data_IF_685087044500
#
_entry.id   IF_685087044500
#
_cell.length_a   1.000
_cell.length_b   1.000
_cell.length_c   1.000
_cell.angle_alpha   90.00
_cell.angle_beta   90.00
_cell.angle_gamma   90.00
#
_symmetry.space_group_name_H-M   'P 1'
#
loop_
_entity.id
_entity.type
_entity.pdbx_description
1 polymer ?
#
# COMPACT_ATOMS: atom_id res chain seq x y z
N UNK A 1 29.28 -14.63 3.08
CA UNK A 1 27.62 -14.28 2.90
C UNK A 1 27.23 -13.76 3.86
N UNK A 2 27.11 -12.89 3.22
CA UNK A 2 26.44 -11.39 3.85
C UNK A 2 24.97 -11.94 4.53
N UNK A 3 24.75 -11.05 5.42
CA UNK A 3 23.60 -11.20 6.23
C UNK A 3 22.28 -10.96 5.50
N UNK A 4 21.70 -11.49 4.78
CA UNK A 4 20.06 -11.27 4.11
C UNK A 4 19.18 -10.70 5.44
N UNK A 5 19.13 -11.19 6.83
CA UNK A 5 18.31 -11.02 7.83
C UNK A 5 18.20 -9.36 8.10
N UNK A 6 19.51 -8.99 7.58
CA UNK A 6 19.83 -7.34 8.30
C UNK A 6 18.66 -6.02 7.35
N UNK A 7 18.75 -6.80 6.69
CA UNK A 7 17.99 -5.69 5.37
C UNK A 7 16.58 -5.86 5.46
N UNK A 8 15.90 -6.97 6.19
CA UNK A 8 14.46 -7.05 5.62
C UNK A 8 13.60 -6.66 7.45
N UNK A 9 14.29 -5.84 7.51
CA UNK A 9 13.49 -4.91 9.21
C UNK A 9 12.77 -4.25 8.94
N UNK A 10 12.19 -3.62 7.63
CA UNK A 10 11.40 -2.80 6.80
C UNK A 10 10.63 -3.54 6.14
N UNK A 11 10.30 -4.58 5.91
CA UNK A 11 9.80 -5.65 5.13
C UNK A 11 8.36 -6.52 5.75
N UNK A 12 7.72 -5.78 6.64
CA UNK A 12 6.73 -6.27 7.10
C UNK A 12 5.18 -5.74 7.46
N UNK A 13 4.43 -6.28 7.59
CA UNK A 13 2.92 -5.37 7.79
C UNK A 13 3.13 -5.43 9.75
N UNK A 14 2.45 -4.57 9.77
CA UNK A 14 2.42 -4.85 11.09
C UNK A 14 0.72 -4.47 12.07
N UNK A 15 0.59 -5.16 13.06
CA UNK A 15 -0.77 -4.81 13.77
C UNK A 15 -0.28 -4.28 14.92
N UNK A 16 -1.13 -3.83 15.39
CA UNK A 16 -0.25 -2.48 17.01
C UNK A 16 -2.00 -3.19 17.72
N UNK A 17 -1.53 -3.88 18.94
CA UNK A 17 -2.15 -4.05 20.07
C UNK A 17 -1.95 -3.24 21.20
N UNK A 18 -2.85 -1.69 21.70
CA UNK A 18 -2.18 -1.42 22.78
C UNK A 18 -3.04 -1.49 23.76
N UNK A 19 -2.77 -1.16 24.98
CA UNK A 19 -3.64 -1.55 26.22
C UNK A 19 -2.85 -0.44 27.43
N UNK A 20 -3.95 -0.10 28.00
CA UNK A 20 -3.35 0.55 29.33
C UNK A 20 -2.69 -0.08 30.17
N UNK A 21 -3.16 -1.28 30.33
CA UNK A 21 -2.39 -2.32 31.35
C UNK A 21 -2.29 -3.24 30.72
N UNK A 22 -1.35 -4.03 31.26
CA UNK A 22 -0.53 -5.19 30.07
C UNK A 22 -1.98 -6.40 30.67
N UNK A 23 -2.75 -7.01 29.22
CA UNK A 23 -3.09 -7.82 29.65
C UNK A 23 -2.67 -9.09 29.25
N UNK A 24 -2.88 -10.72 29.96
CA UNK A 24 -2.59 -11.72 29.81
C UNK A 24 -2.89 -12.05 27.82
N UNK A 25 -2.08 -12.70 27.29
CA UNK A 25 -2.38 -12.99 26.40
C UNK A 25 -1.54 -14.50 25.55
N UNK A 26 -2.19 -14.56 24.97
CA UNK A 26 -1.71 -15.99 23.84
C UNK A 26 -2.35 -15.81 22.53
N UNK A 27 -0.80 -15.99 21.48
CA UNK A 27 -0.82 -16.17 20.14
C UNK A 27 -0.62 -17.52 19.00
N UNK A 28 -1.81 -17.74 18.26
CA UNK A 28 -1.46 -19.15 17.87
C UNK A 28 -1.99 -18.89 16.37
N UNK A 29 -1.66 -20.23 15.20
CA UNK A 29 -1.71 -19.78 14.14
C UNK A 29 -3.32 -20.68 14.32
N UNK A 30 -4.30 -19.86 13.13
CA UNK A 30 -5.64 -20.08 13.14
C UNK A 30 -5.33 -20.80 11.46
N UNK A 31 -5.94 -22.01 11.06
CA UNK A 31 -5.81 -22.49 9.62
C UNK A 31 -5.65 -21.60 8.61
N UNK A 32 -4.51 -22.20 8.27
CA UNK A 32 -3.08 -21.94 7.43
C UNK A 32 -2.70 -20.30 7.29
N UNK A 33 -3.82 -19.24 6.99
CA UNK A 33 -3.45 -17.95 7.23
C UNK A 33 -3.79 -17.18 7.53
N UNK A 34 -4.42 -17.60 9.08
CA UNK A 34 -4.52 -17.23 10.00
C UNK A 34 -3.76 -16.84 11.29
N UNK A 35 -4.01 -15.53 11.95
CA UNK A 35 -3.15 -15.74 13.50
C UNK A 35 -4.01 -15.05 14.24
N UNK A 36 -4.13 -15.77 15.34
CA UNK A 36 -5.12 -15.67 16.67
C UNK A 36 -4.24 -14.55 17.56
N UNK A 37 -4.86 -13.57 18.05
CA UNK A 37 -4.35 -12.93 19.36
C UNK A 37 -5.47 -13.29 20.43
N UNK A 38 -5.08 -13.76 21.18
CA UNK A 38 -5.99 -13.65 22.56
C UNK A 38 -5.66 -12.91 23.63
N UNK A 39 -6.14 -12.07 23.83
CA UNK A 39 -6.26 -11.25 25.32
C UNK A 39 -7.21 -11.64 26.49
N UNK A 40 -6.55 -12.08 27.37
CA UNK A 40 -7.12 -12.41 28.71
C UNK A 40 -7.51 -11.00 29.55
N UNK A 41 -8.92 -11.24 30.01
CA UNK A 41 -9.93 -10.74 31.26
C UNK A 41 -9.21 -9.39 30.68
N UNK A 42 -9.99 -9.33 29.41
CA UNK A 42 -10.01 -8.25 28.40
C UNK A 42 -11.63 -7.82 27.77
N UNK A 43 -12.01 -6.80 27.88
CA UNK A 43 -13.58 -6.62 27.10
C UNK A 43 -13.80 -5.46 25.79
N UNK A 44 -14.18 -5.64 24.88
CA UNK A 44 -14.44 -4.96 24.08
C UNK A 44 -15.41 -3.70 24.65
N UNK A 45 -15.21 -2.60 24.06
CA UNK A 45 -15.82 -1.09 24.53
C UNK A 45 -16.84 -1.32 22.96
N UNK A 46 -16.62 -1.86 21.95
CA UNK A 46 -17.67 -1.88 20.79
C UNK A 46 -18.23 -3.09 20.38
N UNK A 47 -18.78 -3.47 19.33
CA UNK A 47 -19.61 -4.48 19.00
C UNK A 47 -18.38 -5.40 17.90
N UNK A 48 -18.70 -7.02 18.08
CA UNK A 48 -17.69 -7.64 16.94
C UNK A 48 -17.72 -7.03 15.62
N UNK A 49 -16.13 -7.24 15.25
CA UNK A 49 -16.47 -5.90 14.05
C UNK A 49 -14.97 -7.24 13.21
N UNK A 50 -15.64 -7.05 11.41
CA UNK A 50 -14.74 -7.53 11.00
C UNK A 50 -14.03 -6.35 10.33
N UNK A 51 -12.98 -5.89 10.06
CA UNK A 51 -12.51 -4.64 9.55
C UNK A 51 -11.42 -5.28 8.14
N UNK A 52 -11.79 -4.62 6.91
CA UNK A 52 -10.76 -5.18 5.84
C UNK A 52 -9.63 -3.90 5.99
N UNK A 53 -8.41 -4.89 5.55
CA UNK A 53 -7.37 -4.05 5.27
C UNK A 53 -7.28 -4.44 3.91
N UNK A 54 -6.09 -3.46 2.87
CA UNK A 54 -5.80 -3.23 2.05
C UNK A 54 -4.58 -2.95 1.88
N UNK A 55 -3.43 -4.10 2.45
CA UNK A 55 -2.00 -3.74 2.39
C UNK A 55 -1.40 -4.64 1.59
N UNK A 56 -1.73 -5.70 1.04
CA UNK A 56 -1.44 -6.80 -0.39
C UNK A 56 -1.18 -7.94 0.38
N UNK A 57 -1.03 -8.09 2.02
CA UNK A 57 -0.82 -9.64 2.91
C UNK A 57 -1.77 -9.41 3.54
N UNK A 58 -2.16 -8.76 4.66
CA UNK A 58 -3.65 -8.50 5.22
C UNK A 58 -4.79 -8.53 4.58
N UNK A 59 -5.77 -9.73 4.86
CA UNK A 59 -7.24 -9.46 3.98
C UNK A 59 -7.86 -8.57 4.91
N UNK A 60 -8.18 -9.06 6.26
CA UNK A 60 -9.03 -8.66 7.16
C UNK A 60 -8.65 -8.78 8.21
N UNK A 61 -9.24 -8.13 9.61
CA UNK A 61 -8.53 -8.27 11.07
C UNK A 61 -10.14 -8.40 11.32
N UNK A 62 -10.65 -9.55 12.44
CA UNK A 62 -11.76 -9.92 12.95
C UNK A 62 -11.52 -9.64 14.50
N UNK A 63 -12.22 -8.93 15.29
CA UNK A 63 -12.12 -8.88 16.72
C UNK A 63 -13.44 -8.73 17.31
N UNK A 64 -13.57 -10.02 18.29
CA UNK A 64 -14.75 -10.37 19.05
C UNK A 64 -14.57 -10.65 20.00
N UNK A 65 -15.75 -10.69 21.33
CA UNK A 65 -15.26 -11.44 22.39
C UNK A 65 -15.50 -12.42 22.64
N UNK A 66 -14.48 -13.13 23.04
CA UNK A 66 -14.83 -14.41 23.53
C UNK A 66 -14.65 -15.21 24.94
N UNK A 67 -15.86 -15.57 25.56
CA UNK A 67 -15.94 -15.57 26.72
C UNK A 67 -15.54 -14.42 27.83
N UNK A 68 -14.30 -14.51 28.65
CA UNK A 68 -13.60 -13.37 29.19
C UNK A 68 -12.68 -12.79 29.18
N UNK A 69 -12.58 -12.79 27.35
CA UNK A 69 -11.17 -12.34 26.74
C UNK A 69 -11.78 -11.66 25.30
N UNK A 70 -10.39 -11.03 24.81
CA UNK A 70 -10.55 -10.31 23.94
C UNK A 70 -10.12 -11.60 22.42
N UNK A 71 -10.67 -12.09 21.26
CA UNK A 71 -9.60 -12.45 20.39
C UNK A 71 -9.56 -11.74 19.17
N UNK A 72 -8.12 -11.28 18.98
CA UNK A 72 -7.92 -10.51 16.89
C UNK A 72 -7.87 -11.93 16.40
N UNK A 73 -8.36 -11.72 15.01
CA UNK A 73 -7.76 -12.95 14.26
C UNK A 73 -7.52 -12.17 12.86
N UNK A 74 -6.26 -12.35 12.45
CA UNK A 74 -5.78 -11.77 11.78
C UNK A 74 -5.86 -12.55 10.15
N UNK A 75 -6.04 -12.38 9.58
CA UNK A 75 -6.48 -13.33 7.57
C UNK A 75 -5.96 -12.77 6.75
N UNK A 76 -4.43 -13.73 6.43
CA UNK A 76 -4.06 -12.96 5.70
C UNK A 76 -4.24 -13.81 3.50
N UNK A 77 -4.01 -13.00 2.77
CA UNK A 77 -4.63 -13.58 1.43
C UNK A 77 -3.29 -15.09 1.33
N UNK A 78 -1.86 -15.05 1.76
CA UNK A 78 -0.88 -15.79 1.74
C UNK A 78 -0.29 -16.55 3.08
N UNK A 79 0.35 -17.24 2.79
CA UNK A 79 0.87 -18.20 3.77
C UNK A 79 2.25 -17.35 4.58
N UNK A 80 2.08 -16.65 5.71
CA UNK A 80 3.38 -16.03 5.97
C UNK A 80 3.52 -16.23 7.23
N UNK A 81 4.93 -15.98 7.47
CA UNK A 81 5.86 -16.09 8.82
C UNK A 81 5.47 -14.88 9.46
N UNK A 82 5.07 -15.12 11.05
CA UNK A 82 4.66 -13.91 11.70
C UNK A 82 6.11 -13.57 12.95
N UNK A 83 6.28 -12.64 13.81
CA UNK A 83 7.15 -12.62 14.99
C UNK A 83 6.06 -11.61 15.74
N UNK A 84 6.06 -12.31 17.38
CA UNK A 84 5.77 -10.84 18.00
C UNK A 84 6.38 -10.57 19.04
N UNK A 85 6.58 -9.33 19.11
CA UNK A 85 7.09 -7.93 19.69
C UNK A 85 5.80 -7.16 20.79
N UNK A 86 6.93 -7.12 22.21
CA UNK A 86 6.32 -6.45 23.25
C UNK A 86 7.19 -4.90 23.57
N UNK A 87 6.30 -3.88 23.61
CA UNK A 87 7.35 -2.95 23.40
C UNK A 87 6.50 -2.73 25.47
N UNK A 88 7.91 -2.45 26.64
CA UNK A 88 7.39 -2.37 27.51
C UNK A 88 7.27 -0.90 27.98
N UNK A 89 6.93 -0.02 27.08
CA UNK A 89 6.31 1.36 27.41
C UNK A 89 4.81 1.24 28.25
N UNK A 90 4.34 2.60 28.52
CA UNK A 90 3.04 2.61 28.78
C UNK A 90 2.35 3.71 27.59
N UNK A 91 1.40 3.51 26.98
CA UNK A 91 0.73 1.97 27.07
C UNK A 91 1.17 0.88 26.81
N UNK A 92 1.19 0.08 27.06
CA UNK A 92 1.45 -1.75 26.68
C UNK A 92 1.52 -1.82 25.64
N UNK A 93 2.19 -2.30 24.17
CA UNK A 93 2.20 -2.73 23.25
C UNK A 93 2.24 -3.84 22.89
N UNK A 94 1.15 -4.49 22.10
CA UNK A 94 2.07 -6.30 21.29
C UNK A 94 1.97 -5.92 20.00
N UNK A 95 2.84 -6.32 19.32
CA UNK A 95 3.22 -6.23 17.72
C UNK A 95 3.31 -7.15 17.33
N UNK A 96 2.03 -7.46 16.10
CA UNK A 96 2.40 -8.79 15.11
C UNK A 96 2.70 -8.71 14.26
N UNK A 97 3.98 -8.65 13.84
CA UNK A 97 4.89 -8.26 12.54
C UNK A 97 4.71 -9.47 10.93
N UNK A 98 4.29 -9.71 10.55
CA UNK A 98 3.69 -9.98 9.28
C UNK A 98 5.24 -10.15 8.44
N UNK A 99 5.85 -11.07 7.56
CA UNK A 99 6.68 -10.94 6.56
C UNK A 99 5.75 -10.88 5.41
N UNK A 100 6.61 -9.63 4.81
CA UNK A 100 5.60 -9.39 3.29
C UNK A 100 6.62 -9.97 2.22
N UNK A 101 7.73 -11.07 2.26
CA UNK A 101 8.52 -12.11 0.72
C UNK A 101 7.49 -12.74 0.60
N UNK A 102 6.18 -13.12 1.16
CA UNK A 102 5.29 -13.63 -0.28
C UNK A 102 4.59 -12.94 -1.39
N UNK A 103 5.12 -11.43 -1.07
CA UNK A 103 4.34 -11.02 -1.87
C UNK A 103 5.33 -10.67 -3.52
N UNK A 104 6.55 -10.96 -2.93
CA UNK A 104 7.94 -11.09 -3.76
C UNK A 104 7.45 -11.46 -5.24
N UNK A 105 6.98 -13.23 -4.92
CA UNK A 105 6.13 -13.74 -6.16
C UNK A 105 5.63 -13.14 -6.98
N UNK A 106 4.73 -11.85 -6.50
CA UNK A 106 4.30 -11.26 -7.85
C UNK A 106 5.01 -9.96 -8.61
N UNK A 107 5.77 -9.56 -8.03
CA UNK A 107 6.80 -8.49 -8.37
C UNK A 107 7.88 -9.25 -9.24
N UNK A 108 8.69 -9.64 -8.86
CA UNK A 108 9.92 -10.08 -8.99
C UNK A 108 10.15 -10.69 -10.70
N UNK A 109 11.23 -9.80 -10.94
CA UNK A 109 11.81 -9.93 -11.94
C UNK A 109 10.59 -9.03 -13.58
N UNK A 110 9.59 -8.86 -12.73
CA UNK A 110 8.77 -7.56 -13.28
C UNK A 110 9.60 -6.04 -13.60
N UNK A 111 9.18 -5.53 -14.92
CA UNK A 111 9.68 -4.00 -15.04
C UNK A 111 8.67 -3.09 -14.84
N UNK A 112 8.88 -2.01 -13.78
CA UNK A 112 7.55 -0.73 -13.81
C UNK A 112 8.59 0.41 -14.09
N UNK A 113 8.07 0.77 -15.64
CA UNK A 113 8.48 2.17 -15.62
C UNK A 113 7.91 3.29 -15.07
N UNK A 114 8.43 3.95 -14.33
CA UNK A 114 8.19 5.42 -13.26
C UNK A 114 8.11 6.27 -13.76
N UNK A 115 7.49 7.25 -14.39
CA UNK A 115 7.54 8.07 -15.62
C UNK A 115 6.76 9.96 -14.44
N UNK A 116 7.75 10.71 -14.16
CA UNK A 116 7.13 11.50 -13.30
C UNK A 116 7.07 12.60 -13.92
N UNK A 117 5.95 13.70 -13.87
CA UNK A 117 5.72 14.76 -15.21
C UNK A 117 7.50 15.84 -15.26
N UNK A 118 7.15 16.75 -15.60
CA UNK A 118 8.58 17.02 -16.00
C UNK A 118 8.05 19.02 -15.96
N UNK A 119 6.86 18.97 -15.69
CA UNK A 119 5.84 20.33 -15.91
C UNK A 119 7.09 20.97 -14.61
N UNK A 120 6.87 22.28 -15.35
CA UNK A 120 7.81 23.61 -13.93
C UNK A 120 6.52 24.45 -13.58
N UNK A 121 5.37 23.92 -13.34
CA UNK A 121 4.17 24.29 -13.09
C UNK A 121 4.24 24.80 -11.37
N UNK A 122 3.76 26.21 -10.56
CA UNK A 122 4.08 26.20 -9.22
C UNK A 122 2.66 26.47 -8.83
N UNK A 123 2.78 25.49 -7.53
CA UNK A 123 1.46 25.58 -7.01
C UNK A 123 1.34 27.00 -6.06
N UNK A 124 0.02 27.06 -5.61
CA UNK A 124 0.05 28.65 -4.84
C UNK A 124 0.50 28.54 -3.69
N UNK A 125 1.15 27.44 -2.97
CA UNK A 125 2.22 27.39 -1.80
C UNK A 125 3.83 26.83 -2.13
N UNK A 126 4.11 27.76 -4.13
CA UNK A 126 5.55 27.51 -4.20
C UNK A 126 5.94 26.18 -4.41
N UNK A 127 5.23 24.89 -4.48
CA UNK A 127 5.46 23.67 -5.02
C UNK A 127 5.93 23.59 -6.19
N UNK A 128 7.21 23.47 -7.17
CA UNK A 128 7.10 23.20 -8.54
C UNK A 128 6.75 21.14 -8.34
N UNK A 129 5.62 21.50 -9.58
CA UNK A 129 5.27 19.75 -9.65
C UNK A 129 6.16 18.44 -9.80
N UNK A 130 7.19 19.28 -10.79
CA UNK A 130 8.25 18.43 -11.20
C UNK A 130 9.12 17.24 -9.95
N UNK A 131 9.09 18.41 -8.88
CA UNK A 131 10.21 18.37 -7.85
C UNK A 131 9.14 17.64 -6.92
N UNK A 132 7.66 17.61 -7.04
CA UNK A 132 6.95 16.80 -5.84
C UNK A 132 6.77 15.23 -6.69
N UNK A 133 6.52 15.54 -8.28
CA UNK A 133 6.41 14.19 -8.79
C UNK A 133 7.51 13.28 -8.92
N UNK A 134 8.72 13.77 -8.98
CA UNK A 134 10.56 13.14 -8.67
C UNK A 134 10.59 12.40 -7.51
N UNK A 135 10.17 12.80 -6.26
CA UNK A 135 9.96 12.39 -5.14
C UNK A 135 9.20 11.30 -4.55
N UNK A 136 7.69 11.49 -5.45
CA UNK A 136 6.81 10.61 -5.20
C UNK A 136 6.75 9.18 -6.21
N UNK A 137 7.75 9.34 -7.29
CA UNK A 137 7.79 8.14 -8.18
C UNK A 137 9.25 8.08 -7.34
N UNK A 138 10.32 8.56 -6.85
CA UNK A 138 11.25 7.70 -6.00
C UNK A 138 10.72 6.88 -4.89
N UNK A 139 10.02 7.26 -4.06
CA UNK A 139 9.25 6.47 -3.10
C UNK A 139 8.87 5.27 -3.60
N UNK A 140 7.74 5.58 -4.43
CA UNK A 140 7.34 4.48 -5.39
C UNK A 140 8.08 3.40 -5.62
N UNK A 141 9.27 4.35 -6.39
CA UNK A 141 10.52 2.92 -6.84
C UNK A 141 11.39 2.27 -6.19
N UNK A 142 11.48 2.97 -4.56
CA UNK A 142 12.59 1.93 -3.73
C UNK A 142 11.40 1.09 -3.23
N UNK A 143 10.00 1.47 -3.24
CA UNK A 143 8.99 0.45 -1.92
C UNK A 143 8.85 -1.10 -3.42
N UNK A 144 8.74 -0.63 -4.88
CA UNK A 144 8.14 -2.06 -5.35
C UNK A 144 9.86 -2.85 -5.45
N UNK A 145 10.89 -1.71 -5.49
CA UNK A 145 12.56 -2.79 -6.04
C UNK A 145 12.64 -3.61 -4.27
N UNK A 146 11.94 -3.25 -3.66
CA UNK A 146 12.37 -3.74 -2.52
C UNK A 146 11.29 -5.46 -2.64
N UNK A 147 10.40 -5.27 -3.48
CA UNK A 147 9.94 -6.92 -4.02
C UNK A 147 10.43 -7.25 -5.20
N UNK A 148 11.82 -7.02 -5.22
CA UNK A 148 12.32 -7.08 -6.76
C UNK A 148 12.20 -6.82 -8.15
N UNK A 149 11.01 -5.79 -7.89
CA UNK A 149 10.97 -4.89 -9.37
C UNK A 149 12.04 -4.27 -9.79
N UNK A 150 12.22 -4.50 -10.94
CA UNK A 150 13.13 -3.34 -11.94
C UNK A 150 12.30 -2.32 -11.85
N UNK A 151 12.57 -1.07 -12.22
CA UNK A 151 12.62 -0.08 -11.87
C UNK A 151 13.35 1.04 -12.73
N UNK A 152 12.44 1.30 -13.94
CA UNK A 152 13.13 2.04 -15.08
C UNK A 152 12.46 3.30 -15.27
N UNK A 153 13.09 4.35 -15.60
CA UNK A 153 13.01 6.06 -16.11
C UNK A 153 12.07 5.79 -17.44
N UNK A 154 11.77 7.37 -17.82
CA UNK A 154 11.01 7.45 -19.18
C UNK A 154 12.32 6.71 -20.46
N UNK A 155 13.09 7.29 -20.61
CA UNK A 155 14.13 7.14 -21.35
C UNK A 155 15.04 6.02 -21.63
N UNK A 156 14.44 5.34 -20.47
CA UNK A 156 15.50 3.29 -21.13
C UNK A 156 14.45 2.81 -21.72
N UNK A 157 15.37 2.04 -22.96
CA UNK A 157 14.64 1.70 -24.25
C UNK A 157 14.01 -0.24 -23.53
N UNK A 158 14.51 -0.34 -22.61
CA UNK A 158 14.10 -2.01 -21.91
C UNK A 158 12.26 -1.57 -21.97
N UNK A 159 11.79 -2.67 -22.67
CA UNK A 159 10.33 -2.87 -22.56
C UNK A 159 9.87 -3.13 -20.79
N UNK A 160 9.07 -2.03 -20.55
CA UNK A 160 8.06 -2.31 -19.38
C UNK A 160 6.99 -3.33 -19.23
N UNK A 161 6.69 -3.94 -18.16
CA UNK A 161 5.42 -4.59 -17.97
C UNK A 161 4.25 -3.76 -17.22
N UNK A 162 4.58 -2.69 -16.82
CA UNK A 162 3.86 -1.55 -16.91
C UNK A 162 4.52 -0.53 -16.68
N UNK A 163 3.79 0.95 -17.18
CA UNK A 163 4.25 2.16 -17.48
C UNK A 163 3.48 3.02 -16.89
N UNK A 164 3.51 4.02 -15.97
CA UNK A 164 2.90 4.64 -14.72
C UNK A 164 3.51 6.07 -15.26
N UNK A 165 2.50 6.88 -15.53
CA UNK A 165 3.02 8.34 -15.36
C UNK A 165 1.89 9.20 -14.15
N UNK A 166 2.93 10.01 -13.66
CA UNK A 166 2.36 10.58 -12.59
C UNK A 166 2.35 12.31 -12.48
N UNK A 167 1.29 12.63 -12.55
CA UNK A 167 1.59 14.23 -13.07
C UNK A 167 0.33 15.29 -12.09
N UNK A 168 0.00 16.35 -12.10
CA UNK A 168 -1.17 17.07 -11.62
C UNK A 168 -2.12 17.84 -12.77
N UNK A 169 -3.30 17.79 -12.33
CA UNK A 169 -4.27 18.49 -13.38
C UNK A 169 -4.31 19.88 -12.96
N UNK A 170 -3.75 21.06 -13.95
CA UNK A 170 -3.71 22.19 -13.68
C UNK A 170 -5.32 23.07 -14.32
N UNK A 171 -5.79 22.10 -15.28
CA UNK A 171 -6.86 22.86 -16.29
C UNK A 171 -8.19 23.40 -15.40
N UNK A 172 -8.45 22.96 -14.22
CA UNK A 172 -10.06 23.01 -13.67
C UNK A 172 -9.66 24.09 -12.66
N UNK A 173 -9.89 24.74 -12.27
CA UNK A 173 -9.78 26.17 -10.85
C UNK A 173 -11.07 25.18 -9.55
N UNK A 174 -11.63 24.41 -10.13
CA UNK A 174 -12.66 23.58 -8.73
C UNK A 174 -12.69 22.04 -8.68
N UNK A 175 -10.86 21.80 -9.24
CA UNK A 175 -10.61 19.90 -9.48
C UNK A 175 -9.58 19.56 -8.22
N UNK A 176 -10.43 19.47 -6.84
CA UNK A 176 -9.23 19.33 -6.15
C UNK A 176 -9.62 17.73 -5.81
N UNK A 177 -8.60 16.66 -6.01
CA UNK A 177 -8.50 15.21 -5.67
C UNK A 177 -7.91 14.23 -6.53
N UNK A 178 -8.19 13.17 -7.14
CA UNK A 178 -7.25 12.60 -7.77
C UNK A 178 -8.12 11.64 -8.72
N UNK A 179 -7.88 11.30 -9.81
CA UNK A 179 -8.25 10.20 -11.00
C UNK A 179 -7.19 9.43 -11.86
N UNK A 180 -7.68 8.27 -12.25
CA UNK A 180 -6.35 7.46 -13.17
C UNK A 180 -7.22 7.56 -14.23
N UNK A 181 -5.83 7.69 -15.14
CA UNK A 181 -6.51 7.92 -16.52
C UNK A 181 -5.66 6.61 -17.17
N UNK A 182 -6.15 5.75 -18.34
CA UNK A 182 -5.37 4.99 -19.33
C UNK A 182 -6.13 5.22 -20.56
N UNK A 183 -5.14 4.84 -21.67
CA UNK A 183 -5.17 5.03 -23.30
C UNK A 183 -5.68 3.10 -24.32
N UNK A 184 -5.60 2.27 -23.54
CA UNK A 184 -5.47 1.27 -24.09
C UNK A 184 -6.68 -0.42 -23.08
N UNK A 185 -7.06 -1.08 -23.66
CA UNK A 185 -7.53 -2.21 -22.83
C UNK A 185 -6.24 -2.79 -22.46
N UNK A 186 -5.28 -2.78 -22.95
CA UNK A 186 -4.06 -3.29 -21.73
C UNK A 186 -3.88 -3.19 -20.60
N UNK A 187 -3.96 -1.50 -20.70
CA UNK A 187 -3.67 -0.71 -19.60
C UNK A 187 -4.63 -0.71 -18.45
N UNK A 188 -6.25 -1.34 -18.83
CA UNK A 188 -7.38 -1.00 -18.14
C UNK A 188 -7.20 -1.28 -16.85
N UNK A 189 -6.71 -2.81 -17.01
CA UNK A 189 -6.96 -3.50 -15.54
C UNK A 189 -5.65 -2.99 -14.61
N UNK A 190 -4.68 -2.24 -14.88
CA UNK A 190 -3.53 -2.17 -13.99
C UNK A 190 -4.34 -0.78 -13.60
N UNK A 191 -4.65 0.09 -14.59
CA UNK A 191 -5.50 1.25 -13.48
C UNK A 191 -6.66 0.93 -13.00
N UNK A 192 -7.36 -0.21 -13.14
CA UNK A 192 -8.40 -0.22 -11.78
C UNK A 192 -7.59 -0.45 -10.73
N UNK A 193 -6.77 -1.48 -10.68
CA UNK A 193 -6.04 -1.50 -9.24
C UNK A 193 -4.91 -0.92 -9.11
N UNK A 194 -4.52 0.29 -9.79
CA UNK A 194 -4.14 1.34 -8.72
C UNK A 194 -5.33 2.12 -8.20
N UNK A 195 -6.28 2.42 -9.36
CA UNK A 195 -7.33 3.15 -8.38
C UNK A 195 -8.07 2.79 -7.59
N UNK A 196 -8.33 1.50 -7.16
CA UNK A 196 -9.24 0.74 -6.26
C UNK A 196 -8.17 0.99 -4.47
N UNK A 197 -6.94 0.53 -5.02
CA UNK A 197 -5.62 0.71 -3.75
C UNK A 197 -6.36 2.52 -3.27
N UNK A 198 -5.97 3.53 -4.34
CA UNK A 198 -5.75 4.73 -3.79
C UNK A 198 -7.33 5.46 -3.45
N UNK A 199 -8.41 4.76 -4.01
CA UNK A 199 -9.55 5.35 -3.00
C UNK A 199 -9.77 4.65 -1.47
N UNK A 200 -8.98 3.70 -1.22
CA UNK A 200 -8.86 3.03 -0.10
C UNK A 200 -8.28 3.74 0.88
N UNK A 201 -6.67 4.40 0.35
CA UNK A 201 -6.10 4.82 1.26
C UNK A 201 -5.88 7.07 1.50
N UNK A 202 -6.57 7.14 0.26
CA UNK A 202 -6.09 8.42 0.12
C UNK A 202 -7.32 9.37 0.38
N UNK A 203 -7.49 10.49 1.31
CA UNK A 203 -8.96 11.28 2.11
C UNK A 203 -8.78 12.59 1.25
N UNK A 204 -8.89 12.08 -0.43
CA UNK A 204 -9.12 12.95 -1.13
C UNK A 204 -10.09 12.62 -2.33
N UNK A 205 -10.83 13.67 -2.46
CA UNK A 205 -11.73 13.90 -3.68
C UNK A 205 -11.51 12.47 -4.92
N UNK A 206 -12.64 11.55 -5.13
CA UNK A 206 -12.74 10.58 -6.28
C UNK A 206 -13.39 11.33 -7.16
N UNK A 207 -12.34 10.96 -8.27
CA UNK A 207 -12.82 11.34 -9.73
C UNK A 207 -12.64 10.55 -10.68
N UNK A 208 -12.51 9.05 -10.14
CA UNK A 208 -12.52 8.00 -10.96
C UNK A 208 -11.33 7.42 -12.17
N UNK A 209 -11.60 6.69 -12.43
CA UNK A 209 -10.93 5.95 -13.44
C UNK A 209 -11.58 6.01 -14.72
N UNK A 210 -10.86 7.02 -15.74
CA UNK A 210 -11.65 7.22 -17.24
C UNK A 210 -10.27 7.11 -18.23
N UNK A 211 -11.07 6.10 -19.09
CA UNK A 211 -10.59 5.67 -20.30
C UNK A 211 -10.49 7.57 -21.27
N UNK A 212 -9.06 7.32 -21.70
CA UNK A 212 -8.82 8.56 -22.60
C UNK A 212 -7.76 8.87 -23.37
N UNK A 213 -8.47 8.18 -24.77
CA UNK A 213 -7.21 7.96 -26.08
C UNK A 213 -5.97 9.24 -26.09
N UNK A 214 -7.07 10.19 -25.41
CA UNK A 214 -6.07 11.68 -26.43
C UNK A 214 -5.02 12.42 -25.11
N UNK A 215 -5.41 11.54 -23.90
CA UNK A 215 -4.07 12.12 -22.75
C UNK A 215 -2.66 11.54 -23.20
N UNK A 216 -2.27 11.50 -24.01
CA UNK A 216 -0.74 10.86 -24.57
C UNK A 216 -0.54 10.36 -26.04
N UNK A 217 -0.49 12.09 -26.76
CA UNK A 217 -0.03 11.92 -28.12
C UNK A 217 1.33 11.56 -28.02
N UNK A 218 1.96 11.69 -27.20
CA UNK A 218 3.44 11.63 -26.60
C UNK A 218 3.57 9.89 -26.09
N UNK A 219 3.00 9.23 -25.49
CA UNK A 219 3.52 7.93 -24.73
C UNK A 219 2.19 7.12 -24.24
N UNK A 220 2.24 6.09 -25.33
CA UNK A 220 0.79 5.14 -25.65
C UNK A 220 1.28 4.38 -25.18
N UNK A 221 0.23 3.29 -23.96
CA UNK A 221 0.47 2.42 -22.84
C UNK A 221 0.84 2.63 -21.45
N UNK A 222 0.37 3.78 -20.98
CA UNK A 222 0.68 4.52 -19.97
C UNK A 222 -0.62 4.73 -18.94
N UNK A 223 -0.74 3.96 -17.86
CA UNK A 223 -1.66 4.43 -16.37
C UNK A 223 -1.18 5.77 -15.99
N UNK A 224 -1.88 6.68 -16.42
CA UNK A 224 -1.69 8.03 -15.54
C UNK A 224 -2.21 8.25 -14.65
N UNK A 225 -1.18 9.05 -13.18
CA UNK A 225 -2.30 8.52 -12.15
C UNK A 225 -2.06 10.47 -11.86
N UNK A 226 -3.09 11.03 -12.19
CA UNK A 226 -3.13 12.72 -12.11
C UNK A 226 -4.21 13.22 -10.76
N UNK A 227 -3.17 14.19 -9.79
CA UNK A 227 -3.72 14.72 -8.63
C UNK A 227 -4.04 15.57 -8.76
N UNK A 228 -4.91 16.69 -8.57
CA UNK A 228 -5.99 17.76 -8.47
C UNK A 228 -5.29 18.99 -7.46
N UNK A 229 -5.30 20.01 -7.94
CA UNK A 229 -5.18 21.22 -6.97
C UNK A 229 -5.40 21.92 -6.66
#
# INVERSE_FOLDING_TARGET
MTNYYSKVKDFKSEVYFQFWNRPGYEVSTINGNGIGVFFYNSQLNFSDEIRGVYDGLISYIKIAQVGNGVLAEIFTELETRYEVAIGDSVPFSLVVSLDRTPLMRFFNGKTVRLIPSSEMYLSPTKLVEKVVMEKISGKIGNLIKQYGCRVINRDDDTKADVSIYLGLLHEAKNFSGYCIMYDSYDCERAALDIYKGLKQKLPLDDHGCIYNEKINEVLKGVVSVIQGI
#
